data_IF_201074109676
#
_entry.id   IF_201074109676
#
_cell.length_a   1.000
_cell.length_b   1.000
_cell.length_c   1.000
_cell.angle_alpha   90.00
_cell.angle_beta   90.00
_cell.angle_gamma   90.00
#
_symmetry.space_group_name_H-M   'P 1'
#
loop_
_entity.id
_entity.type
_entity.pdbx_description
1 polymer ?
#
# COMPACT_ATOMS: atom_id res chain seq x y z
N UNK A 1 11.98 6.97 -3.74
CA UNK A 1 11.19 6.05 -3.04
C UNK A 1 9.87 6.24 -2.82
N UNK A 2 9.36 5.17 -2.27
CA UNK A 2 7.58 5.11 -2.37
C UNK A 2 7.48 5.18 -1.04
N UNK A 3 6.27 5.86 -0.52
CA UNK A 3 5.94 5.86 0.80
C UNK A 3 4.99 5.60 0.93
N UNK A 4 4.82 4.51 1.60
CA UNK A 4 3.41 3.42 2.34
C UNK A 4 3.08 4.18 3.76
N UNK A 5 1.29 4.44 3.56
CA UNK A 5 1.33 5.19 5.33
C UNK A 5 0.51 4.08 5.61
N UNK A 6 0.46 3.35 6.71
CA UNK A 6 -0.71 2.80 7.49
C UNK A 6 -0.29 2.88 8.99
N UNK A 7 -1.93 3.01 9.92
CA UNK A 7 -2.07 3.07 11.06
C UNK A 7 -0.42 3.91 11.34
N UNK A 8 -0.78 5.10 11.38
CA UNK A 8 0.38 6.48 11.63
C UNK A 8 1.85 5.76 11.39
N UNK A 9 2.23 4.66 10.43
CA UNK A 9 3.70 4.59 10.16
C UNK A 9 3.59 4.54 8.91
N UNK A 10 5.17 5.15 8.41
CA UNK A 10 5.54 5.13 7.39
C UNK A 10 6.28 3.91 6.78
N UNK A 11 6.42 3.40 5.72
CA UNK A 11 7.30 2.58 4.67
C UNK A 11 7.90 2.70 3.90
N UNK A 12 8.88 3.00 3.77
CA UNK A 12 9.18 3.21 2.06
C UNK A 12 10.18 2.01 1.50
N UNK A 13 9.47 2.12 -0.07
CA UNK A 13 9.74 0.78 -0.83
C UNK A 13 10.27 1.84 -2.14
N UNK A 14 11.07 0.38 -2.78
CA UNK A 14 11.75 0.97 -3.83
C UNK A 14 10.42 1.24 -4.86
N UNK A 15 10.80 2.51 -5.66
CA UNK A 15 9.32 2.12 -6.84
C UNK A 15 9.76 1.22 -7.63
N UNK A 16 8.89 0.62 -8.90
CA UNK A 16 9.34 -0.15 -9.74
C UNK A 16 8.31 -1.54 -9.53
N UNK A 17 7.91 -1.65 -8.20
CA UNK A 17 7.41 -3.02 -7.66
C UNK A 17 6.01 -3.05 -7.26
N UNK A 18 5.82 -3.94 -7.67
CA UNK A 18 3.79 -4.11 -7.33
C UNK A 18 3.32 -3.69 -5.97
N UNK A 19 2.28 -2.70 -5.79
CA UNK A 19 2.00 -2.88 -4.26
C UNK A 19 1.74 -4.33 -3.76
N UNK A 20 1.13 -5.15 -4.14
CA UNK A 20 1.00 -6.42 -3.32
C UNK A 20 2.79 -7.08 -3.05
N UNK A 21 3.69 -6.69 -3.54
CA UNK A 21 4.73 -7.10 -3.19
C UNK A 21 5.65 -6.02 -2.17
N UNK A 22 5.31 -4.94 -2.14
CA UNK A 22 5.29 -3.71 -1.20
C UNK A 22 4.78 -4.36 0.49
N UNK A 23 3.22 -4.79 -0.34
CA UNK A 23 2.81 -5.08 1.00
C UNK A 23 3.23 -6.51 1.82
N UNK A 24 3.82 -7.30 1.34
CA UNK A 24 4.24 -8.90 1.96
C UNK A 24 5.58 -8.35 2.04
N UNK A 25 6.47 -7.80 1.77
CA UNK A 25 8.18 -7.38 1.95
C UNK A 25 7.51 -6.73 3.75
N UNK A 26 6.69 -5.79 3.56
CA UNK A 26 6.09 -5.17 4.87
C UNK A 26 5.50 -5.87 5.91
N UNK A 27 4.96 -6.87 5.58
CA UNK A 27 4.12 -8.04 6.47
C UNK A 27 3.07 -7.62 6.67
N UNK A 28 2.44 -6.64 5.89
CA UNK A 28 0.65 -6.17 5.67
C UNK A 28 -0.03 -7.16 4.24
N UNK A 29 -1.17 -7.65 5.40
CA UNK A 29 -1.58 -8.59 4.71
C UNK A 29 -2.41 -8.19 3.64
N UNK A 30 -2.23 -8.07 2.42
CA UNK A 30 -3.11 -7.63 1.37
C UNK A 30 -4.42 -7.40 1.56
N UNK A 31 -5.22 -8.98 1.53
CA UNK A 31 -6.60 -8.94 1.85
C UNK A 31 -6.96 -8.10 3.22
N UNK A 32 -6.32 -7.60 3.90
CA UNK A 32 -7.20 -6.72 4.97
C UNK A 32 -6.42 -5.28 5.07
N UNK A 33 -6.29 -4.65 3.48
CA UNK A 33 -6.04 -3.34 3.56
C UNK A 33 -6.59 -3.09 2.20
N UNK A 34 -7.35 -1.74 2.34
CA UNK A 34 -7.66 -1.17 0.94
C UNK A 34 -6.43 -0.19 0.69
N UNK A 35 -6.32 0.17 -0.88
CA UNK A 35 -4.93 1.04 -1.23
C UNK A 35 -5.71 2.26 -1.74
N UNK A 36 -5.23 3.38 -1.47
CA UNK A 36 -5.74 4.55 -2.39
C UNK A 36 -4.41 5.21 -2.38
N UNK A 37 -4.38 6.15 -3.55
CA UNK A 37 -3.37 6.84 -4.18
C UNK A 37 -3.84 8.34 -4.78
N UNK A 38 -3.66 9.63 -4.04
CA UNK A 38 -4.63 10.95 -4.74
C UNK A 38 -5.31 10.58 -4.63
N UNK A 39 -6.40 9.19 -3.29
CA UNK A 39 -7.67 9.93 -3.37
C UNK A 39 -7.89 8.82 -4.21
N UNK A 40 -7.95 8.13 -4.66
CA UNK A 40 -8.30 7.24 -5.74
C UNK A 40 -7.69 5.41 -5.16
N UNK A 41 -8.45 4.35 -5.25
CA UNK A 41 -8.11 3.25 -4.99
C UNK A 41 -7.72 2.83 -5.54
N UNK A 42 -6.30 2.13 -5.64
CA UNK A 42 -5.50 1.30 -6.35
C UNK A 42 -6.09 0.08 -6.36
N UNK A 43 -5.26 -1.44 -7.03
CA UNK A 43 -5.72 -2.48 -6.69
C UNK A 43 -4.37 -2.59 -6.16
N UNK A 44 -3.91 -4.04 -6.21
CA UNK A 44 -2.45 -4.67 -5.36
C UNK A 44 -1.35 -5.07 -7.11
N UNK A 45 -1.69 -5.13 -8.08
CA UNK A 45 -0.77 -5.37 -9.20
C UNK A 45 -0.56 -4.29 -9.87
N UNK A 46 -0.94 -2.94 -8.68
CA UNK A 46 -0.51 -1.43 -9.73
C UNK A 46 1.38 -1.54 -9.51
N UNK A 47 1.85 -0.88 -10.45
CA UNK A 47 3.42 -0.88 -9.93
C UNK A 47 3.38 0.86 -9.73
N UNK A 48 4.01 0.87 -8.48
CA UNK A 48 4.13 2.02 -7.53
C UNK A 48 5.84 2.49 -8.32
N UNK A 49 5.45 4.04 -8.64
CA UNK A 49 6.54 4.92 -8.77
C UNK A 49 7.00 6.40 -7.76
N UNK A 50 8.39 5.84 -8.50
CA UNK A 50 8.84 7.23 -7.30
C UNK A 50 8.11 7.98 -6.95
N UNK A 51 8.30 8.63 -5.41
CA UNK A 51 7.67 9.85 -5.60
C UNK A 51 6.11 9.96 -5.03
N UNK A 52 5.65 8.67 -4.86
CA UNK A 52 4.17 8.50 -5.00
C UNK A 52 3.98 8.16 -3.63
N UNK A 53 2.84 8.40 -2.69
CA UNK A 53 2.35 8.10 -1.28
C UNK A 53 1.16 7.30 -1.65
N UNK A 54 1.36 6.26 -1.04
CA UNK A 54 0.01 5.71 -0.89
C UNK A 54 -0.80 5.39 0.52
N UNK A 55 -1.85 5.92 0.68
CA UNK A 55 -2.28 5.18 1.82
C UNK A 55 -3.19 3.51 2.06
N UNK A 56 -3.08 3.44 3.19
CA UNK A 56 -3.77 2.31 3.42
C UNK A 56 -5.03 2.41 4.48
N UNK A 57 -6.03 1.61 4.56
CA UNK A 57 -6.95 1.61 5.69
C UNK A 57 -7.23 0.58 5.31
N UNK A 58 -7.52 -0.25 6.62
CA UNK A 58 -7.54 -1.69 7.20
C UNK A 58 -9.26 -1.77 7.17
N UNK A 59 -9.62 -2.97 6.43
CA UNK A 59 -10.63 -3.62 5.98
C UNK A 59 -10.78 -4.28 7.55
N UNK A 60 -11.86 -4.32 8.05
CA UNK A 60 -12.49 -5.37 8.87
C UNK A 60 -13.08 -5.93 8.43
N UNK A 61 -13.18 -7.14 7.80
CA UNK A 61 -14.38 -8.25 7.25
C UNK A 61 -14.91 -8.56 8.67
N UNK A 62 -16.54 -7.90 8.79
CA UNK A 62 -17.23 -8.55 9.43
C UNK A 62 -16.91 -9.82 10.36
N UNK A 63 -16.82 -9.82 11.20
CA UNK A 63 -16.89 -11.15 11.58
C UNK A 63 -17.41 -10.91 12.82
#
# INVERSE_FOLDING_TARGET
MVKIIYRNREYDVRPGMALLDALKKNNILPEAVIATREGELITEDEILRDGEIVKLVAVISGG
#
